data_IF_193567032857
#
_entry.id   IF_193567032857
#
_cell.length_a   1.000
_cell.length_b   1.000
_cell.length_c   1.000
_cell.angle_alpha   90.00
_cell.angle_beta   90.00
_cell.angle_gamma   90.00
#
_symmetry.space_group_name_H-M   'P 1'
#
loop_
_entity.id
_entity.type
_entity.pdbx_description
1 polymer ?
#
# COMPACT_ATOMS: atom_id res chain seq x y z
N UNK A 1 6.74 44.03 -4.16
CA UNK A 1 5.26 44.64 -3.16
C UNK A 1 4.80 43.93 -4.99
N UNK A 2 3.99 43.39 -4.95
CA UNK A 2 3.07 43.19 -6.36
C UNK A 2 1.87 42.60 -5.38
N UNK A 3 0.80 43.51 -5.60
CA UNK A 3 -0.68 43.43 -4.77
C UNK A 3 -1.09 42.08 -5.82
N UNK A 4 -2.08 41.20 -5.03
CA UNK A 4 -2.41 40.16 -5.59
C UNK A 4 -4.04 40.58 -5.20
N UNK A 5 -4.95 40.90 -6.21
CA UNK A 5 -6.22 41.35 -6.24
C UNK A 5 -7.50 40.03 -5.91
N UNK A 6 -7.97 39.85 -4.67
CA UNK A 6 -8.63 38.87 -4.66
C UNK A 6 -10.12 39.04 -4.88
N UNK A 7 -10.34 38.53 -6.36
CA UNK A 7 -11.85 38.30 -6.28
C UNK A 7 -12.80 37.17 -5.31
N UNK A 8 -13.40 37.88 -5.11
CA UNK A 8 -14.45 36.70 -4.26
C UNK A 8 -15.57 36.73 -4.91
N UNK A 9 -15.67 35.13 -5.65
CA UNK A 9 -16.86 34.62 -6.34
C UNK A 9 -17.46 33.67 -4.71
N UNK A 10 -18.85 33.97 -4.91
CA UNK A 10 -19.40 33.76 -3.85
C UNK A 10 -20.09 31.76 -4.62
N UNK A 11 -19.65 30.88 -4.18
CA UNK A 11 -20.16 29.88 -4.73
C UNK A 11 -19.31 28.36 -4.04
N UNK A 12 -20.72 27.97 -2.97
CA UNK A 12 -19.69 26.95 -1.49
C UNK A 12 -19.44 25.65 -2.15
N UNK A 13 -18.38 25.20 -3.29
CA UNK A 13 -17.60 24.42 -3.13
C UNK A 13 -16.11 24.63 -2.82
N UNK A 14 -15.61 23.34 -2.00
CA UNK A 14 -14.11 23.75 -1.62
C UNK A 14 -13.00 23.70 -2.46
N UNK A 15 -12.09 25.07 -2.51
CA UNK A 15 -11.40 24.56 -3.46
C UNK A 15 -10.33 23.16 -3.76
N UNK A 16 -10.05 22.74 -2.45
CA UNK A 16 -9.99 21.27 -2.63
C UNK A 16 -10.54 19.88 -3.59
N UNK A 17 -11.88 20.27 -3.53
CA UNK A 17 -12.72 19.45 -4.32
C UNK A 17 -12.72 19.69 -5.99
N UNK A 18 -12.59 20.85 -6.56
CA UNK A 18 -12.48 21.04 -7.67
C UNK A 18 -11.05 20.84 -8.16
N UNK A 19 -9.80 20.71 -7.49
CA UNK A 19 -8.71 20.41 -7.68
C UNK A 19 -8.14 18.91 -7.97
N UNK A 20 -9.01 17.96 -6.79
CA UNK A 20 -8.80 16.53 -6.80
C UNK A 20 -9.57 16.10 -8.35
N UNK A 21 -10.89 16.50 -8.26
CA UNK A 21 -11.52 16.63 -9.34
C UNK A 21 -10.97 16.68 -10.91
N UNK A 22 -10.06 17.59 -10.87
CA UNK A 22 -9.25 18.35 -11.54
C UNK A 22 -8.08 17.22 -12.18
N UNK A 23 -7.18 17.07 -10.98
CA UNK A 23 -6.54 15.83 -11.11
C UNK A 23 -6.95 14.54 -11.72
N UNK A 24 -8.38 13.97 -11.24
CA UNK A 24 -8.75 13.00 -11.78
C UNK A 24 -9.49 12.98 -13.14
N UNK A 25 -9.59 14.84 -13.63
CA UNK A 25 -10.01 14.57 -14.77
C UNK A 25 -9.18 15.11 -16.04
N UNK A 26 -7.92 15.60 -15.64
CA UNK A 26 -6.63 15.38 -16.60
C UNK A 26 -6.43 14.43 -16.96
N UNK A 27 -5.81 13.84 -16.16
CA UNK A 27 -5.33 12.16 -16.45
C UNK A 27 -6.59 11.67 -17.47
N UNK A 28 -7.91 12.33 -17.82
CA UNK A 28 -8.75 11.39 -18.44
C UNK A 28 -8.82 12.26 -20.22
N UNK A 29 -8.28 13.76 -19.70
CA UNK A 29 -8.48 14.57 -20.86
C UNK A 29 -7.36 15.62 -21.16
N UNK A 30 -7.10 15.39 -22.41
CA UNK A 30 -5.74 16.55 -22.61
C UNK A 30 -6.33 18.19 -22.73
N UNK A 31 -5.40 18.93 -22.28
CA UNK A 31 -6.22 20.36 -22.41
C UNK A 31 -7.33 20.78 -23.54
N UNK A 32 -8.26 21.82 -23.33
CA UNK A 32 -9.37 22.15 -24.21
C UNK A 32 -8.85 22.89 -25.32
N UNK A 33 -7.51 23.39 -25.17
CA UNK A 33 -6.25 24.00 -25.63
C UNK A 33 -5.70 23.27 -27.02
N UNK A 34 -5.75 22.17 -26.51
CA UNK A 34 -5.34 20.89 -27.96
C UNK A 34 -6.37 20.39 -28.32
N UNK A 35 -7.36 20.12 -28.01
CA UNK A 35 -8.71 19.96 -28.58
C UNK A 35 -9.18 20.47 -30.03
N UNK A 36 -9.01 22.10 -29.53
CA UNK A 36 -9.89 22.90 -30.45
C UNK A 36 -8.46 23.08 -31.61
N UNK A 37 -7.29 22.83 -31.26
CA UNK A 37 -6.10 23.15 -32.57
C UNK A 37 -6.14 21.97 -33.43
N UNK A 38 -6.73 20.57 -33.13
CA UNK A 38 -7.26 19.35 -33.71
C UNK A 38 -8.38 19.46 -34.59
N UNK A 39 -9.43 20.05 -34.27
CA UNK A 39 -10.76 20.22 -35.11
C UNK A 39 -10.41 21.55 -36.02
N UNK A 40 -9.74 22.38 -35.95
CA UNK A 40 -9.45 23.53 -37.06
C UNK A 40 -8.02 23.24 -38.31
N UNK A 41 -7.53 21.97 -38.10
CA UNK A 41 -6.65 21.31 -38.97
C UNK A 41 -7.45 19.95 -40.08
N UNK A 42 -8.71 19.86 -39.60
CA UNK A 42 -9.22 18.85 -40.81
C UNK A 42 -10.34 19.60 -41.67
N UNK A 43 -10.29 20.88 -41.88
CA UNK A 43 -11.24 21.44 -42.90
C UNK A 43 -10.45 21.98 -44.04
N UNK A 44 -9.42 21.46 -44.42
CA UNK A 44 -8.60 22.27 -46.10
C UNK A 44 -7.50 20.83 -45.94
N UNK A 45 -7.50 19.57 -46.60
CA UNK A 45 -7.07 19.13 -47.81
C UNK A 45 -7.28 17.79 -48.17
N UNK A 46 -8.25 17.73 -49.85
CA UNK A 46 -8.85 16.79 -50.56
C UNK A 46 -7.38 16.32 -50.68
N UNK A 47 -6.52 15.37 -50.12
CA UNK A 47 -5.33 14.44 -50.57
C UNK A 47 -5.54 13.16 -49.94
N UNK A 48 -5.51 11.91 -50.25
CA UNK A 48 -5.64 10.73 -49.72
C UNK A 48 -4.90 10.19 -48.26
N UNK A 49 -5.11 9.88 -47.28
CA UNK A 49 -4.26 9.80 -46.11
C UNK A 49 -3.39 8.23 -46.34
N UNK A 50 -2.51 8.60 -46.44
CA UNK A 50 -1.07 7.65 -46.29
C UNK A 50 -1.49 7.27 -45.07
N UNK A 51 -1.58 5.90 -44.81
CA UNK A 51 -1.96 5.21 -43.09
C UNK A 51 -1.38 5.67 -42.22
N UNK A 52 -1.64 6.23 -41.21
CA UNK A 52 -1.05 6.82 -40.07
C UNK A 52 -1.22 5.72 -39.25
N UNK A 53 0.14 5.14 -39.01
CA UNK A 53 0.27 3.84 -38.12
C UNK A 53 -0.71 4.69 -36.77
N UNK A 54 -1.50 3.89 -36.57
CA UNK A 54 -2.33 4.30 -35.06
C UNK A 54 -1.69 2.74 -33.92
N UNK A 55 -0.64 2.41 -34.54
CA UNK A 55 -0.09 0.86 -33.50
C UNK A 55 1.26 1.55 -32.62
N UNK A 56 1.61 2.87 -32.93
CA UNK A 56 3.19 3.00 -32.24
C UNK A 56 2.89 4.48 -31.20
N UNK A 57 1.56 4.55 -30.32
CA UNK A 57 1.89 5.66 -29.85
C UNK A 57 1.91 5.18 -28.31
N UNK A 58 3.34 5.58 -27.69
CA UNK A 58 3.69 5.54 -26.18
C UNK A 58 2.36 5.41 -25.61
N UNK A 59 2.12 4.96 -24.63
CA UNK A 59 1.02 5.49 -23.56
C UNK A 59 2.56 5.98 -22.10
N UNK A 60 1.48 6.37 -21.38
CA UNK A 60 2.52 7.55 -20.15
C UNK A 60 1.50 6.85 -19.27
N UNK A 61 2.07 6.59 -18.25
CA UNK A 61 1.14 6.37 -16.81
C UNK A 61 2.04 7.57 -15.94
N UNK A 62 1.12 8.43 -15.29
CA UNK A 62 1.67 9.17 -14.07
C UNK A 62 1.52 8.93 -12.63
N UNK A 63 2.79 9.37 -12.40
CA UNK A 63 3.01 8.31 -10.89
C UNK A 63 3.63 8.73 -9.98
N UNK A 64 2.91 9.42 -9.02
CA UNK A 64 3.92 9.68 -7.53
C UNK A 64 4.24 9.17 -7.01
N UNK A 65 5.61 8.55 -6.23
CA UNK A 65 6.14 7.76 -5.54
C UNK A 65 6.76 8.53 -4.21
N UNK A 66 6.20 7.71 -3.54
CA UNK A 66 6.75 8.03 -1.69
C UNK A 66 7.00 7.18 -0.91
N UNK A 67 8.01 7.13 0.00
CA UNK A 67 8.17 6.00 0.99
C UNK A 67 6.90 6.42 2.55
N UNK A 68 7.26 5.72 2.89
CA UNK A 68 6.58 5.07 4.80
C UNK A 68 7.37 4.37 5.24
N UNK A 69 8.05 5.20 6.18
CA UNK A 69 8.59 5.05 7.11
C UNK A 69 10.03 3.50 6.12
N UNK A 70 10.29 4.24 5.17
CA UNK A 70 10.98 3.38 4.08
C UNK A 70 10.54 2.11 2.94
N UNK A 71 9.51 1.89 3.61
CA UNK A 71 8.24 1.11 2.45
C UNK A 71 8.01 2.04 1.56
N UNK A 72 8.70 1.45 0.58
CA UNK A 72 7.89 2.17 -0.82
C UNK A 72 6.89 2.10 -1.03
N UNK A 73 5.99 3.74 -1.70
CA UNK A 73 4.42 3.22 -2.61
C UNK A 73 4.48 4.47 -3.59
N UNK A 74 3.88 3.62 -4.96
CA UNK A 74 3.89 4.24 -6.08
C UNK A 74 2.37 4.42 -6.32
N UNK A 75 1.84 5.73 -6.85
CA UNK A 75 0.57 6.17 -6.71
C UNK A 75 0.33 6.59 -7.96
N UNK A 76 -0.65 5.77 -8.48
CA UNK A 76 -1.27 6.16 -10.21
C UNK A 76 -2.28 7.26 -10.14
N UNK A 77 -1.67 8.26 -10.55
CA UNK A 77 -3.02 8.95 -10.80
C UNK A 77 -3.86 9.43 -12.34
N UNK A 78 -3.15 8.18 -13.20
CA UNK A 78 -3.48 8.63 -14.67
C UNK A 78 -3.20 8.03 -15.52
N UNK A 79 -3.48 7.49 -16.77
CA UNK A 79 -3.04 6.49 -17.93
C UNK A 79 -3.41 5.16 -17.71
N UNK A 80 -3.56 4.73 -16.56
CA UNK A 80 -5.00 3.85 -16.78
C UNK A 80 -6.10 3.42 -17.19
N UNK A 81 -6.35 2.24 -17.97
CA UNK A 81 -7.98 2.58 -18.93
C UNK A 81 -8.88 2.63 -17.48
N UNK A 82 -10.00 3.24 -17.91
CA UNK A 82 -11.33 3.18 -17.13
C UNK A 82 -12.16 1.88 -16.58
N UNK A 83 -11.92 2.07 -15.23
CA UNK A 83 -12.68 0.81 -14.82
C UNK A 83 -13.92 0.46 -14.05
N UNK A 84 -14.65 1.52 -15.01
CA UNK A 84 -16.22 1.41 -14.98
C UNK A 84 -17.01 2.69 -13.51
N UNK A 85 -18.14 2.43 -12.99
CA UNK A 85 -19.04 3.06 -12.33
C UNK A 85 -19.17 2.46 -10.83
N UNK A 86 -19.09 0.85 -11.14
CA UNK A 86 -18.60 -0.16 -10.21
C UNK A 86 -18.28 0.08 -8.82
N UNK A 87 -18.71 -0.59 -7.41
CA UNK A 87 -18.09 -0.59 -6.27
C UNK A 87 -16.47 -0.90 -6.23
N UNK A 88 -15.46 -0.95 -5.23
CA UNK A 88 -13.74 -0.70 -5.73
C UNK A 88 -13.64 -2.39 -5.81
N UNK A 89 -14.52 -3.73 -5.53
CA UNK A 89 -14.31 -4.82 -5.58
C UNK A 89 -14.63 -5.27 -6.83
N UNK A 90 -15.98 -4.46 -7.64
CA UNK A 90 -16.18 -4.73 -9.04
C UNK A 90 -14.72 -4.01 -10.03
N UNK A 91 -14.53 -2.89 -9.74
CA UNK A 91 -13.23 -2.32 -10.09
C UNK A 91 -12.06 -2.88 -10.20
N UNK A 92 -11.76 -3.61 -8.95
CA UNK A 92 -10.81 -4.59 -8.34
C UNK A 92 -10.68 -5.64 -9.42
N UNK A 93 -11.83 -6.37 -9.76
CA UNK A 93 -12.27 -7.63 -10.70
C UNK A 93 -11.79 -7.13 -11.94
N UNK A 94 -12.67 -5.61 -12.56
CA UNK A 94 -11.82 -5.17 -14.10
C UNK A 94 -10.50 -4.88 -13.93
N UNK A 95 -10.27 -4.20 -13.33
CA UNK A 95 -8.92 -4.47 -13.21
C UNK A 95 -7.84 -5.83 -13.35
N UNK A 96 -7.86 -6.67 -12.67
CA UNK A 96 -6.86 -8.19 -12.46
C UNK A 96 -7.63 -8.63 -13.79
N UNK A 97 -8.62 -8.72 -14.18
CA UNK A 97 -9.22 -9.85 -15.42
C UNK A 97 -8.78 -9.05 -16.96
N UNK A 98 -8.95 -7.74 -16.62
CA UNK A 98 -8.79 -7.38 -18.11
C UNK A 98 -7.44 -6.55 -18.34
N UNK A 99 -6.71 -5.74 -17.06
CA UNK A 99 -5.62 -4.74 -17.43
C UNK A 99 -4.36 -5.25 -16.25
N UNK A 100 -3.92 -6.35 -15.73
CA UNK A 100 -3.47 -6.80 -15.06
C UNK A 100 -1.99 -6.74 -15.60
N UNK A 101 -2.04 -6.64 -17.28
CA UNK A 101 -0.80 -6.19 -17.68
C UNK A 101 0.01 -4.62 -16.81
N UNK A 102 -1.30 -3.29 -16.60
CA UNK A 102 -0.72 -2.24 -15.89
C UNK A 102 -0.39 -2.43 -14.73
N UNK A 103 -0.97 -3.64 -13.89
CA UNK A 103 0.03 -3.47 -12.28
C UNK A 103 1.26 -4.50 -12.63
N UNK A 104 1.88 -5.19 -13.55
CA UNK A 104 2.66 -5.23 -13.73
C UNK A 104 3.62 -4.76 -14.48
N UNK A 105 3.15 -3.59 -15.14
CA UNK A 105 4.16 -2.52 -16.02
C UNK A 105 4.87 -1.64 -14.72
N UNK A 106 3.79 -1.59 -14.08
CA UNK A 106 4.15 -0.14 -13.08
C UNK A 106 4.80 -0.79 -12.01
N UNK A 107 4.97 -1.69 -11.22
CA UNK A 107 5.44 -2.38 -10.46
C UNK A 107 6.55 -3.74 -10.47
N UNK A 108 6.65 -4.06 -11.43
CA UNK A 108 7.89 -5.13 -12.10
C UNK A 108 9.07 -4.59 -12.47
N UNK A 109 10.32 -4.87 -12.68
CA UNK A 109 11.17 -4.29 -13.25
C UNK A 109 10.91 -4.30 -15.01
N UNK A 110 11.21 -3.55 -16.10
CA UNK A 110 12.60 -2.46 -15.37
C UNK A 110 12.20 -0.97 -14.73
N UNK A 111 10.68 -0.88 -14.29
CA UNK A 111 10.24 0.29 -14.08
C UNK A 111 9.83 0.24 -12.62
N UNK A 112 9.88 -1.33 -12.12
CA UNK A 112 9.33 -0.95 -10.71
C UNK A 112 10.45 -2.09 -9.95
N UNK A 113 9.94 -2.46 -8.70
CA UNK A 113 11.00 -3.60 -8.05
C UNK A 113 9.90 -4.15 -7.20
N UNK A 114 10.19 -5.67 -6.88
CA UNK A 114 9.74 -6.46 -5.80
C UNK A 114 9.23 -5.74 -4.49
N UNK A 115 9.81 -4.64 -4.01
CA UNK A 115 9.30 -3.96 -2.90
C UNK A 115 8.28 -2.74 -3.08
N UNK A 116 8.00 -2.24 -4.35
CA UNK A 116 7.40 -1.15 -4.91
C UNK A 116 5.85 -1.99 -4.39
N UNK A 117 4.88 -1.25 -3.40
CA UNK A 117 3.71 -1.31 -3.61
C UNK A 117 2.70 0.01 -4.26
N UNK A 118 1.84 -0.71 -5.59
CA UNK A 118 1.37 0.29 -6.33
C UNK A 118 0.03 0.51 -5.66
N UNK A 119 -0.49 1.79 -5.95
CA UNK A 119 -1.78 2.39 -5.34
C UNK A 119 -2.70 3.04 -6.55
N UNK A 120 -3.64 2.36 -6.88
CA UNK A 120 -4.39 2.67 -8.50
C UNK A 120 -5.50 3.69 -7.64
N UNK A 121 -5.47 5.05 -8.13
CA UNK A 121 -6.31 6.33 -7.77
C UNK A 121 -7.72 6.37 -8.85
N UNK A 122 -8.60 5.59 -7.87
CA UNK A 122 -9.82 5.70 -8.58
C UNK A 122 -10.99 6.75 -8.17
N UNK A 123 -11.87 7.52 -8.30
CA UNK A 123 -13.33 8.26 -8.31
C UNK A 123 -14.13 7.30 -7.07
N UNK A 124 -13.85 8.00 -5.66
CA UNK A 124 -14.89 6.98 -4.83
C UNK A 124 -16.36 7.23 -5.54
N UNK A 125 -16.94 6.12 -4.84
CA UNK A 125 -18.32 6.22 -4.51
C UNK A 125 -19.08 6.42 -3.80
N UNK A 126 -18.54 6.90 -2.44
CA UNK A 126 -18.93 7.52 -1.44
C UNK A 126 -18.31 8.89 -1.45
N UNK A 127 -19.60 9.86 -1.89
CA UNK A 127 -19.15 11.47 -1.83
C UNK A 127 -18.33 11.84 -0.46
N UNK A 128 -18.33 11.20 0.67
CA UNK A 128 -17.69 11.86 1.87
C UNK A 128 -16.17 11.53 1.81
N UNK A 129 -15.41 10.28 0.60
CA UNK A 129 -14.41 9.52 0.59
C UNK A 129 -13.51 10.86 -0.40
N UNK A 130 -12.17 10.88 -0.28
CA UNK A 130 -11.36 11.38 -1.06
C UNK A 130 -10.99 10.91 -1.87
N UNK A 131 -10.89 9.61 -2.32
CA UNK A 131 -10.14 8.19 -3.03
C UNK A 131 -11.01 7.19 -2.90
N UNK A 132 -11.16 6.99 -3.76
CA UNK A 132 -11.00 5.37 -4.14
C UNK A 132 -9.63 5.01 -4.42
N UNK A 133 -8.60 3.44 -3.55
CA UNK A 133 -7.86 3.48 -3.99
C UNK A 133 -8.16 1.65 -3.60
N UNK A 134 -7.12 1.38 -5.26
CA UNK A 134 -6.46 -0.50 -5.55
C UNK A 134 -5.29 -0.68 -5.03
N UNK A 135 -4.88 -1.25 -3.86
CA UNK A 135 -3.15 -1.62 -3.60
C UNK A 135 -3.09 -2.97 -4.07
N UNK A 136 -1.45 -2.94 -4.83
CA UNK A 136 -1.39 -4.00 -5.76
C UNK A 136 0.50 -4.11 -5.12
N UNK A 137 0.77 -5.35 -5.63
CA UNK A 137 2.80 -5.17 -5.64
C UNK A 137 2.99 -6.41 -6.77
N UNK A 138 4.17 -6.95 -7.04
CA UNK A 138 4.40 -8.00 -8.01
C UNK A 138 4.14 -8.96 -7.52
N UNK A 139 3.36 -9.71 -6.76
CA UNK A 139 2.79 -11.13 -6.44
C UNK A 139 1.01 -10.75 -7.01
N UNK A 140 0.28 -9.52 -6.50
CA UNK A 140 -0.56 -9.43 -6.56
C UNK A 140 -1.72 -8.51 -6.21
N UNK A 141 -2.67 -8.54 -6.18
CA UNK A 141 -3.78 -7.31 -5.25
C UNK A 141 -3.77 -7.32 -3.49
N UNK A 142 -3.79 -6.42 -3.00
CA UNK A 142 -3.82 -6.29 -1.63
C UNK A 142 -5.35 -5.73 -1.41
N UNK A 143 -5.43 -6.33 -0.13
CA UNK A 143 -7.48 -5.60 0.12
C UNK A 143 -7.58 -4.55 1.23
N UNK A 144 -5.94 -4.07 1.52
CA UNK A 144 -6.00 -2.56 2.20
C UNK A 144 -4.35 -3.03 2.29
N UNK A 145 -3.89 -1.60 2.21
CA UNK A 145 -2.54 -1.83 2.75
C UNK A 145 -2.19 -0.53 3.98
N UNK A 146 -1.44 -0.37 5.09
CA UNK A 146 -1.36 0.44 6.14
C UNK A 146 -0.47 1.02 5.33
N UNK A 147 0.87 1.06 5.07
CA UNK A 147 1.46 1.93 4.51
C UNK A 147 1.27 2.64 3.39
N UNK A 148 0.99 1.64 2.36
CA UNK A 148 0.42 1.99 0.73
C UNK A 148 -0.86 3.41 1.50
N UNK A 149 -1.86 3.63 2.36
CA UNK A 149 -2.90 4.54 3.04
C UNK A 149 -1.98 5.40 3.41
N UNK A 150 -1.10 5.36 4.15
CA UNK A 150 -0.01 6.82 4.70
C UNK A 150 0.60 7.30 3.13
N UNK A 151 1.02 6.39 2.10
CA UNK A 151 1.57 7.30 0.96
C UNK A 151 0.44 7.47 0.02
N UNK A 152 -0.35 7.08 0.11
CA UNK A 152 -1.74 8.14 -0.79
C UNK A 152 -1.94 9.01 0.11
N UNK A 153 -2.03 9.42 1.47
CA UNK A 153 -2.62 10.82 1.70
C UNK A 153 -1.59 11.06 1.58
N UNK A 154 -0.35 11.39 2.02
CA UNK A 154 1.21 12.27 1.49
C UNK A 154 0.64 12.24 0.57
N UNK A 155 0.71 11.70 -0.52
CA UNK A 155 0.52 12.09 -2.29
C UNK A 155 -0.53 13.42 -2.42
N UNK A 156 -2.15 12.82 -2.08
CA UNK A 156 -3.33 13.73 -1.75
C UNK A 156 -2.90 15.23 -1.25
N UNK A 157 -2.10 14.99 0.12
CA UNK A 157 -1.84 16.33 0.31
C UNK A 157 -0.67 17.04 -0.60
N UNK A 158 0.48 16.43 -0.72
CA UNK A 158 1.24 17.12 -1.84
C UNK A 158 1.17 17.60 -2.90
N UNK A 159 -0.28 16.83 -3.66
CA UNK A 159 -0.99 17.47 -4.86
C UNK A 159 -1.72 19.00 -4.25
N UNK A 160 -1.92 18.72 -2.73
CA UNK A 160 -2.89 19.73 -2.42
C UNK A 160 -4.71 19.70 -2.46
N UNK A 161 -5.00 18.58 -2.70
CA UNK A 161 -6.03 17.79 -2.82
C UNK A 161 -6.83 17.73 -1.39
N UNK A 162 -5.99 17.42 -0.49
CA UNK A 162 -6.98 17.69 0.96
C UNK A 162 -5.56 18.53 1.89
N UNK A 163 -6.33 18.91 3.31
CA UNK A 163 -5.68 19.26 3.87
C UNK A 163 -6.00 18.40 5.05
N UNK A 164 -5.46 18.93 6.09
CA UNK A 164 -5.39 18.89 7.56
C UNK A 164 -6.67 17.89 7.99
N UNK A 165 -6.50 16.84 8.80
CA UNK A 165 -7.35 16.13 9.45
C UNK A 165 -7.88 15.33 9.13
N UNK A 166 -9.06 14.52 9.33
CA UNK A 166 -9.68 12.97 8.96
C UNK A 166 -9.81 13.04 7.48
N UNK A 167 -9.57 12.24 7.16
CA UNK A 167 -10.25 11.60 5.61
C UNK A 167 -10.62 10.03 5.85
N UNK A 168 -11.58 9.78 4.35
CA UNK A 168 -11.81 8.24 4.08
C UNK A 168 -11.45 8.18 2.98
N UNK A 169 -10.80 6.55 3.05
CA UNK A 169 -10.57 6.24 1.78
C UNK A 169 -11.52 4.81 1.60
N UNK A 170 -11.64 4.46 0.03
CA UNK A 170 -12.46 3.33 -0.34
C UNK A 170 -11.25 2.65 -0.75
N UNK A 171 -11.67 1.49 -0.06
CA UNK A 171 -10.37 -0.06 -0.45
C UNK A 171 -11.44 -1.25 -1.22
N UNK A 172 -11.02 -2.18 -1.95
CA UNK A 172 -12.00 -3.24 -2.16
C UNK A 172 -11.97 -3.92 -1.35
N UNK A 173 -11.31 -3.89 -0.03
CA UNK A 173 -11.62 -4.57 1.65
C UNK A 173 -12.95 -3.66 2.16
N UNK A 174 -13.16 -2.34 1.86
CA UNK A 174 -14.02 -1.42 3.05
C UNK A 174 -13.68 0.20 2.82
N UNK A 175 -14.19 0.76 3.52
CA UNK A 175 -13.82 2.26 3.99
C UNK A 175 -12.48 2.09 5.24
N UNK A 176 -11.57 2.72 4.78
CA UNK A 176 -10.33 3.29 5.27
C UNK A 176 -10.07 4.84 6.24
N UNK A 177 -9.84 4.79 7.55
CA UNK A 177 -9.96 6.47 7.76
C UNK A 177 -8.54 6.57 8.16
N UNK A 178 -8.10 7.51 7.56
CA UNK A 178 -6.78 8.09 8.05
C UNK A 178 -6.40 9.22 8.33
N UNK A 179 -5.29 10.45 9.43
CA UNK A 179 -5.93 11.66 9.83
C UNK A 179 -4.49 11.71 9.40
N UNK A 180 -4.56 13.43 8.56
CA UNK A 180 -3.29 14.04 8.35
C UNK A 180 -3.13 15.22 9.24
N UNK A 181 -1.65 15.04 10.02
CA UNK A 181 -1.59 15.91 11.29
C UNK A 181 -0.63 16.93 10.94
N UNK A 182 -0.35 18.08 11.25
CA UNK A 182 0.50 19.06 11.23
C UNK A 182 1.67 18.90 11.14
N UNK A 183 2.40 17.57 11.36
CA UNK A 183 3.80 17.59 11.19
C UNK A 183 4.02 16.97 10.23
N UNK A 184 3.03 16.52 9.24
CA UNK A 184 3.00 15.50 7.99
C UNK A 184 3.41 13.92 8.46
N UNK A 185 2.56 13.86 9.73
CA UNK A 185 2.41 12.60 9.81
C UNK A 185 1.15 12.22 9.58
N UNK A 186 0.53 10.49 9.47
CA UNK A 186 -0.68 10.02 9.18
C UNK A 186 -0.35 8.71 10.10
N UNK A 187 -1.93 9.24 10.71
CA UNK A 187 -2.46 8.02 11.53
C UNK A 187 -3.75 7.28 10.90
N UNK A 188 -3.46 5.80 10.78
CA UNK A 188 -4.35 5.07 10.21
C UNK A 188 -5.12 4.41 10.93
N UNK A 189 -6.39 4.67 10.81
CA UNK A 189 -7.04 3.39 12.09
C UNK A 189 -7.36 1.95 11.22
N UNK A 190 -6.45 0.85 11.89
CA UNK A 190 -6.75 -0.34 11.61
C UNK A 190 -8.28 -1.36 11.72
N UNK A 191 -8.05 -2.57 11.05
CA UNK A 191 -9.23 -3.34 11.24
C UNK A 191 -9.10 -3.63 12.70
N UNK A 192 -10.07 -4.44 13.49
CA UNK A 192 -9.97 -4.55 14.79
C UNK A 192 -8.72 -6.23 14.35
N UNK A 193 -8.49 -6.18 15.77
CA UNK A 193 -6.91 -7.26 15.53
C UNK A 193 -7.47 -7.53 16.82
N UNK A 194 -6.20 -9.22 16.83
CA UNK A 194 -6.78 -9.93 18.10
C UNK A 194 -5.70 -11.36 17.98
N UNK A 195 -5.28 -11.69 18.92
CA UNK A 195 -4.34 -13.38 18.81
C UNK A 195 -5.46 -14.37 18.85
N UNK A 196 -4.92 -14.99 17.63
CA UNK A 196 -6.02 -16.06 17.74
C UNK A 196 -5.05 -17.52 18.52
N UNK A 197 -3.60 -18.00 18.95
CA UNK A 197 -3.44 -18.79 19.43
C UNK A 197 -1.96 -18.49 19.63
N UNK A 198 -1.73 -18.48 21.12
CA UNK A 198 -0.43 -17.87 22.08
C UNK A 198 0.51 -19.24 22.31
N UNK A 199 1.71 -19.00 22.16
CA UNK A 199 2.73 -20.06 22.24
C UNK A 199 2.60 -21.22 21.51
N UNK A 200 2.46 -21.18 20.79
CA UNK A 200 2.43 -21.72 19.67
C UNK A 200 3.68 -22.74 18.95
N UNK A 201 3.95 -23.91 19.32
CA UNK A 201 5.63 -24.55 19.19
C UNK A 201 5.40 -25.26 17.92
N UNK A 202 6.14 -25.33 17.21
CA UNK A 202 6.93 -25.46 15.56
C UNK A 202 8.52 -26.18 15.90
N UNK A 203 8.75 -27.11 14.46
CA UNK A 203 10.03 -27.78 14.91
C UNK A 203 10.68 -27.47 12.65
N UNK A 204 11.41 -26.33 13.17
CA UNK A 204 11.72 -25.84 11.93
C UNK A 204 13.03 -26.42 12.00
N UNK A 205 12.88 -27.55 10.71
CA UNK A 205 14.34 -27.77 9.88
C UNK A 205 15.62 -26.80 10.42
N UNK A 206 16.57 -27.15 10.57
CA UNK A 206 18.41 -27.03 10.89
C UNK A 206 17.88 -25.87 11.89
N UNK A 207 16.94 -25.16 12.47
CA UNK A 207 16.63 -24.46 13.16
C UNK A 207 16.09 -24.93 14.48
N UNK A 208 15.34 -25.89 14.54
CA UNK A 208 15.37 -26.57 15.74
C UNK A 208 13.41 -26.06 16.01
N UNK A 209 13.88 -25.71 17.67
CA UNK A 209 12.04 -25.11 18.20
C UNK A 209 11.92 -23.89 18.30
N UNK A 210 10.93 -23.49 17.39
CA UNK A 210 10.20 -22.22 17.39
C UNK A 210 9.17 -21.87 18.25
N UNK A 211 9.03 -21.03 19.18
CA UNK A 211 7.43 -20.81 19.70
C UNK A 211 7.00 -19.21 18.85
N UNK A 212 5.65 -19.19 18.80
CA UNK A 212 5.07 -17.55 18.22
C UNK A 212 3.68 -17.78 18.40
N UNK A 213 3.11 -16.57 18.13
CA UNK A 213 2.28 -16.86 18.76
C UNK A 213 1.24 -16.13 16.97
N UNK A 214 0.24 -16.61 16.94
CA UNK A 214 -0.71 -16.34 15.46
C UNK A 214 -1.86 -15.21 16.10
N UNK A 215 -1.29 -14.11 15.08
CA UNK A 215 -2.05 -13.31 15.53
C UNK A 215 -2.90 -12.51 14.08
N UNK A 216 -4.10 -11.82 14.23
CA UNK A 216 -4.70 -10.68 13.08
C UNK A 216 -4.29 -9.49 12.96
N UNK A 217 -3.74 -8.63 12.21
CA UNK A 217 -3.48 -7.56 12.31
C UNK A 217 -4.49 -6.58 11.09
N UNK A 218 -4.75 -7.54 10.11
CA UNK A 218 -5.21 -6.96 8.52
C UNK A 218 -4.32 -8.21 7.55
N UNK A 219 -3.62 -8.66 8.41
CA UNK A 219 -2.39 -9.62 7.63
C UNK A 219 -2.69 -10.86 8.96
N UNK A 220 -2.58 -12.21 8.31
CA UNK A 220 -2.28 -13.06 9.09
C UNK A 220 -0.80 -13.18 9.76
N UNK A 221 -0.08 -13.45 11.07
CA UNK A 221 1.11 -13.07 11.24
C UNK A 221 1.34 -14.24 12.81
N UNK A 222 2.64 -14.49 12.44
CA UNK A 222 3.94 -15.62 13.11
C UNK A 222 4.62 -14.61 13.96
N UNK A 223 4.11 -14.57 15.32
CA UNK A 223 4.95 -13.70 15.64
C UNK A 223 6.00 -13.81 16.78
N UNK A 224 7.30 -13.68 16.74
CA UNK A 224 8.49 -14.44 17.37
C UNK A 224 8.86 -13.51 18.22
N UNK A 225 9.44 -13.82 19.15
CA UNK A 225 10.31 -13.27 20.55
C UNK A 225 11.48 -13.65 20.70
N UNK A 226 11.56 -14.79 20.78
CA UNK A 226 12.72 -15.50 21.45
C UNK A 226 13.20 -16.36 19.71
N UNK A 227 14.06 -15.78 19.22
CA UNK A 227 15.48 -16.23 18.27
C UNK A 227 16.40 -15.87 18.16
N UNK A 228 17.65 -16.57 17.65
CA UNK A 228 19.05 -16.83 17.92
C UNK A 228 19.66 -15.58 17.15
N UNK A 229 18.99 -14.41 16.35
CA UNK A 229 19.06 -13.47 15.20
C UNK A 229 19.17 -12.03 15.56
N UNK A 230 19.97 -11.57 15.65
CA UNK A 230 20.30 -10.19 15.49
C UNK A 230 19.59 -9.50 14.60
N UNK A 231 18.61 -8.56 14.76
CA UNK A 231 18.10 -7.81 13.88
C UNK A 231 18.41 -6.19 13.46
N UNK A 232 19.56 -6.68 11.98
CA UNK A 232 20.06 -5.74 11.30
C UNK A 232 20.28 -5.80 9.92
N UNK A 233 20.13 -5.02 9.46
CA UNK A 233 20.72 -4.84 7.99
C UNK A 233 21.65 -5.85 7.60
N UNK A 234 22.61 -6.10 8.24
CA UNK A 234 23.84 -6.76 7.97
C UNK A 234 23.62 -8.12 8.40
N UNK A 235 22.02 -8.86 8.24
CA UNK A 235 22.33 -10.36 8.60
C UNK A 235 20.39 -10.47 7.99
N UNK A 236 20.30 -9.57 7.00
CA UNK A 236 19.09 -9.77 5.93
C UNK A 236 18.85 -10.63 5.65
N UNK A 237 19.85 -12.02 4.77
CA UNK A 237 19.71 -13.05 3.81
C UNK A 237 19.99 -14.08 4.71
N UNK A 238 20.16 -13.97 6.18
CA UNK A 238 19.90 -14.53 7.18
C UNK A 238 18.75 -15.09 7.82
N UNK A 239 18.20 -13.65 8.30
CA UNK A 239 16.90 -13.68 8.77
C UNK A 239 15.87 -13.75 8.20
N UNK A 240 16.13 -13.26 6.51
CA UNK A 240 15.07 -14.05 5.44
C UNK A 240 14.86 -15.19 5.37
N UNK A 241 15.99 -16.10 5.12
CA UNK A 241 15.98 -17.70 5.15
C UNK A 241 15.71 -18.40 6.95
N UNK A 242 15.71 -17.52 8.09
CA UNK A 242 15.12 -18.20 8.87
C UNK A 242 13.36 -17.84 8.95
N UNK A 243 12.82 -16.89 8.30
CA UNK A 243 11.64 -16.40 8.57
C UNK A 243 10.48 -17.37 7.41
N UNK A 244 11.40 -16.94 6.20
CA UNK A 244 11.43 -18.49 5.37
C UNK A 244 10.86 -20.22 5.46
N UNK A 245 12.34 -20.12 6.28
CA UNK A 245 11.80 -21.25 6.85
C UNK A 245 10.41 -21.88 7.86
N UNK A 246 10.87 -21.02 8.73
CA UNK A 246 9.24 -20.74 9.45
C UNK A 246 7.85 -20.85 8.74
N UNK A 247 7.96 -19.89 7.88
CA UNK A 247 6.69 -19.93 7.13
C UNK A 247 6.46 -21.52 6.58
N UNK A 248 7.61 -22.06 5.54
CA UNK A 248 7.20 -23.64 5.22
C UNK A 248 6.89 -24.71 5.62
N UNK A 249 7.51 -24.36 7.23
CA UNK A 249 7.19 -25.34 8.06
C UNK A 249 5.93 -25.45 8.54
N UNK A 250 5.12 -24.12 9.13
CA UNK A 250 3.71 -23.73 8.91
C UNK A 250 2.67 -24.07 7.77
N UNK A 251 3.14 -23.89 6.68
CA UNK A 251 2.43 -24.52 5.66
C UNK A 251 2.60 -25.64 5.13
N UNK A 252 3.14 -26.39 5.53
CA UNK A 252 3.30 -28.21 5.37
C UNK A 252 3.16 -28.43 6.76
N UNK A 253 2.59 -28.06 8.04
CA UNK A 253 2.16 -28.84 9.29
C UNK A 253 0.23 -28.56 8.92
N UNK A 254 0.32 -27.50 8.14
CA UNK A 254 -1.62 -27.13 8.05
C UNK A 254 -1.31 -26.03 8.94
N UNK A 255 -0.38 -25.73 10.15
CA UNK A 255 -1.25 -24.08 10.99
C UNK A 255 -1.32 -23.00 10.27
N UNK A 256 -2.39 -22.60 10.36
CA UNK A 256 -2.95 -21.39 9.56
C UNK A 256 -3.57 -20.72 10.62
N UNK A 257 -4.21 -19.46 9.97
CA UNK A 257 -5.03 -18.41 10.70
C UNK A 257 -6.26 -18.91 10.91
N UNK A 258 -7.54 -18.11 11.18
CA UNK A 258 -9.03 -18.48 10.87
C UNK A 258 -9.49 -18.97 9.72
N UNK A 259 -10.26 -19.70 9.57
CA UNK A 259 -10.89 -20.32 8.81
C UNK A 259 -9.92 -20.98 7.40
N UNK A 260 -8.89 -21.22 8.40
CA UNK A 260 -7.70 -22.15 7.55
C UNK A 260 -6.94 -21.48 6.54
N UNK A 261 -7.15 -19.68 7.15
CA UNK A 261 -6.32 -18.86 6.20
C UNK A 261 -4.84 -18.55 5.60
N UNK A 262 -4.36 -19.44 5.43
CA UNK A 262 -2.53 -18.38 5.43
C UNK A 262 -1.51 -17.75 6.36
N UNK A 263 -0.42 -18.29 6.85
CA UNK A 263 -0.07 -17.37 7.81
C UNK A 263 1.24 -16.42 6.64
N UNK A 264 0.74 -15.31 6.25
CA UNK A 264 1.49 -15.28 5.03
C UNK A 264 2.75 -14.34 5.47
N UNK A 265 2.80 -14.03 6.50
CA UNK A 265 3.90 -12.85 7.69
C UNK A 265 4.49 -13.49 8.61
N UNK A 266 6.02 -13.56 8.78
CA UNK A 266 6.10 -13.97 9.80
C UNK A 266 7.42 -12.71 10.39
N UNK A 267 6.94 -12.37 11.35
CA UNK A 267 7.45 -11.19 12.20
C UNK A 267 8.54 -11.85 13.37
N UNK A 268 9.63 -11.26 13.47
CA UNK A 268 10.75 -11.36 14.21
C UNK A 268 10.80 -10.09 15.29
N UNK A 269 10.70 -10.26 16.52
CA UNK A 269 10.81 -8.99 17.38
C UNK A 269 12.23 -9.35 18.47
N UNK A 270 12.68 -7.95 18.54
CA UNK A 270 14.06 -8.01 19.43
C UNK A 270 14.11 -6.78 20.12
N UNK A 271 15.12 -6.68 20.90
CA UNK A 271 15.40 -5.30 21.44
C UNK A 271 15.24 -3.94 20.38
N UNK A 272 14.59 -3.44 20.73
CA UNK A 272 14.90 -1.87 20.03
C UNK A 272 16.54 -0.92 20.01
N UNK A 273 16.89 -0.51 19.34
CA UNK A 273 18.43 -0.09 18.88
C UNK A 273 18.29 1.53 19.47
N UNK A 274 17.40 2.35 19.49
CA UNK A 274 17.12 3.47 20.21
C UNK A 274 15.85 2.83 21.51
N UNK A 275 16.74 3.15 23.10
CA UNK A 275 16.21 3.13 24.22
C UNK A 275 14.68 3.34 24.32
N UNK A 276 13.91 4.39 23.68
CA UNK A 276 12.46 5.09 23.55
C UNK A 276 11.50 4.40 23.16
N UNK A 277 12.17 3.36 22.67
CA UNK A 277 11.31 2.51 21.36
C UNK A 277 10.91 0.82 22.17
N UNK A 278 10.00 0.38 21.78
CA UNK A 278 9.47 -0.76 22.69
C UNK A 278 10.66 -1.89 22.42
N UNK A 279 10.39 -2.20 20.88
CA UNK A 279 10.58 -3.29 20.15
C UNK A 279 11.25 -2.64 18.59
N UNK A 280 12.14 -3.76 18.09
CA UNK A 280 12.42 -3.62 16.79
C UNK A 280 11.77 -5.07 16.29
N UNK A 281 11.48 -4.86 15.10
CA UNK A 281 11.20 -6.06 14.56
C UNK A 281 11.75 -5.91 13.02
N UNK A 282 11.58 -7.26 12.17
CA UNK A 282 12.22 -7.87 10.91
C UNK A 282 10.47 -8.62 10.32
N UNK A 283 10.40 -8.03 9.12
CA UNK A 283 8.76 -8.79 9.05
C UNK A 283 9.37 -9.13 7.74
N UNK A 284 9.22 -10.49 7.23
CA UNK A 284 9.01 -11.22 5.63
C UNK A 284 7.66 -11.23 5.40
N UNK A 285 7.27 -10.35 4.09
CA UNK A 285 6.23 -10.64 3.60
C UNK A 285 5.89 -11.67 2.56
N UNK A 286 4.45 -11.98 1.77
CA UNK A 286 4.53 -12.57 0.74
C UNK A 286 5.29 -12.22 -0.63
N UNK A 287 5.84 -12.70 -1.00
CA UNK A 287 6.63 -12.81 -2.46
C UNK A 287 8.05 -13.23 -1.75
N UNK A 288 8.09 -13.83 -0.65
CA UNK A 288 9.83 -13.44 0.14
C UNK A 288 10.46 -11.81 0.45
N UNK A 289 9.59 -10.97 0.31
CA UNK A 289 10.13 -9.63 0.51
C UNK A 289 10.18 -9.04 2.02
N UNK A 290 10.63 -8.40 2.41
CA UNK A 290 10.91 -8.01 3.78
C UNK A 290 10.58 -6.29 3.59
N UNK A 291 9.37 -5.77 5.00
CA UNK A 291 8.98 -4.55 4.93
C UNK A 291 9.99 -3.86 5.82
N UNK A 292 10.61 -2.85 4.87
CA UNK A 292 11.13 -2.05 5.48
C UNK A 292 10.81 -0.65 6.76
N UNK A 293 9.48 -0.82 6.42
CA UNK A 293 8.74 -0.04 7.34
C UNK A 293 8.48 -1.30 8.73
N UNK A 294 7.96 -0.58 10.16
CA UNK A 294 8.05 -1.29 11.14
C UNK A 294 6.66 -2.17 10.71
N UNK A 295 6.00 -2.42 9.79
CA UNK A 295 4.93 -3.32 9.37
C UNK A 295 3.67 -2.64 10.46
N UNK A 296 2.67 -1.91 9.72
CA UNK A 296 1.29 -1.34 10.47
C UNK A 296 0.61 -2.58 11.14
N UNK A 297 0.39 -3.73 9.78
CA UNK A 297 -0.36 -4.61 10.42
C UNK A 297 0.83 -5.46 11.34
N UNK A 298 1.63 -6.18 11.49
CA UNK A 298 2.08 -6.50 12.02
C UNK A 298 2.62 -5.90 13.73
N UNK A 299 2.82 -4.48 13.77
CA UNK A 299 2.48 -3.53 14.74
C UNK A 299 0.80 -3.92 15.55
N UNK A 300 0.03 -3.81 14.45
CA UNK A 300 -1.62 -4.23 15.02
C UNK A 300 -1.91 -5.26 15.65
N UNK A 301 -1.35 -6.22 15.27
CA UNK A 301 -1.55 -7.91 16.05
C UNK A 301 -0.57 -8.13 16.85
N UNK A 302 0.72 -7.35 16.92
CA UNK A 302 1.59 -7.59 18.10
C UNK A 302 0.67 -7.10 19.42
N UNK A 303 0.38 -5.31 19.10
CA UNK A 303 -0.26 -4.70 20.37
C UNK A 303 -1.79 -5.63 20.94
N UNK A 304 -2.33 -6.27 19.81
CA UNK A 304 -3.75 -7.02 19.97
C UNK A 304 -2.74 -8.64 21.25
N UNK A 305 -1.70 -8.96 20.62
CA UNK A 305 -0.84 -9.61 21.91
C UNK A 305 -1.05 -9.30 23.11
N UNK A 306 0.07 -8.22 23.08
CA UNK A 306 0.19 -7.47 24.39
C UNK A 306 -1.00 -6.98 25.26
N UNK A 307 -2.38 -6.72 24.32
CA UNK A 307 -2.95 -6.16 25.07
C UNK A 307 -3.48 -7.50 25.91
N UNK A 308 -3.89 -8.73 25.05
CA UNK A 308 -4.19 -10.19 25.89
C UNK A 308 -3.45 -10.47 26.68
N UNK A 309 -2.28 -10.12 27.15
CA UNK A 309 -1.34 -10.42 27.83
C UNK A 309 -1.33 -9.57 29.02
N UNK A 310 -2.31 -8.55 29.04
CA UNK A 310 -2.21 -7.02 30.04
C UNK A 310 -1.16 -6.16 30.14
N UNK A 311 -0.17 -6.65 29.18
CA UNK A 311 0.82 -6.02 28.94
C UNK A 311 0.42 -4.22 28.21
N UNK A 312 -0.50 -3.97 27.55
CA UNK A 312 -0.57 -2.54 26.74
C UNK A 312 -2.19 -2.34 27.08
N UNK A 313 -2.29 -1.19 28.08
CA UNK A 313 -3.36 -0.57 27.82
C UNK A 313 -3.84 -0.05 26.68
N UNK A 314 -5.40 0.64 26.64
CA UNK A 314 -6.21 1.35 25.78
C UNK A 314 -5.32 2.35 26.01
N UNK A 315 -5.09 3.49 24.68
CA UNK A 315 -4.83 4.67 24.85
C UNK A 315 -2.85 4.90 24.85
N UNK A 316 -2.18 3.95 25.67
CA UNK A 316 -0.97 3.81 25.90
C UNK A 316 -0.19 3.53 24.72
N UNK A 317 1.36 4.19 24.02
CA UNK A 317 1.55 4.57 23.26
C UNK A 317 2.93 3.05 22.86
N UNK A 318 2.71 2.64 22.29
CA UNK A 318 4.00 1.47 21.66
C UNK A 318 4.64 2.31 20.32
N UNK A 319 6.17 1.91 20.75
CA UNK A 319 6.55 2.35 19.53
C UNK A 319 7.68 1.08 18.86
N UNK A 320 7.23 0.77 17.82
CA UNK A 320 7.67 -0.27 17.21
C UNK A 320 8.62 0.15 16.02
N UNK A 321 10.39 -0.22 15.96
CA UNK A 321 11.02 0.44 15.44
C UNK A 321 11.44 -0.75 14.05
N UNK A 322 11.53 -0.69 12.90
CA UNK A 322 11.82 -0.99 11.56
C UNK A 322 13.52 -1.84 11.61
N UNK A 323 13.28 -2.57 10.60
CA UNK A 323 15.18 -2.85 10.48
C UNK A 323 15.79 -1.96 9.82
N UNK A 324 15.19 -0.60 9.47
CA UNK A 324 15.73 0.30 9.04
C UNK A 324 16.10 1.46 9.81
N UNK A 325 15.86 1.50 11.12
CA UNK A 325 15.49 2.34 12.01
C UNK A 325 14.70 3.83 12.60
N UNK A 326 13.32 3.39 11.15
CA UNK A 326 12.31 4.17 11.25
C UNK A 326 11.21 3.71 12.44
N UNK A 327 10.15 4.21 12.67
CA UNK A 327 9.38 4.00 13.41
C UNK A 327 8.16 4.32 13.25
N UNK A 328 6.90 3.49 14.14
CA UNK A 328 5.97 3.66 13.98
C UNK A 328 5.33 4.18 15.51
N UNK A 329 4.60 4.81 15.44
CA UNK A 329 3.31 4.60 17.40
C UNK A 329 2.24 4.18 17.00
N UNK A 330 1.83 3.33 17.66
CA UNK A 330 0.41 2.52 18.01
C UNK A 330 -0.36 2.64 19.13
N UNK A 331 -1.58 2.65 19.25
CA UNK A 331 -1.94 2.50 20.17
C UNK A 331 -3.11 1.78 19.53
N UNK A 332 -3.85 1.26 21.18
CA UNK A 332 -5.43 0.71 21.16
C UNK A 332 -6.49 1.22 21.40
N UNK A 333 -7.79 1.19 21.06
CA UNK A 333 -8.91 1.54 21.55
C UNK A 333 -9.80 0.23 21.73
N UNK A 334 -10.41 -0.15 22.95
CA UNK A 334 -11.04 -1.57 22.92
C UNK A 334 -12.63 -1.18 23.11
N UNK A 335 -13.20 -1.59 22.24
CA UNK A 335 -15.26 -1.34 22.01
C UNK A 335 -15.62 -2.48 22.24
N UNK A 336 -16.65 -3.13 23.11
CA UNK A 336 -16.94 -4.32 22.96
C UNK A 336 -16.31 -5.61 23.05
N UNK A 337 -14.96 -5.66 23.74
CA UNK A 337 -13.78 -6.13 23.90
C UNK A 337 -12.91 -6.42 22.56
N UNK A 338 -13.77 -5.83 21.44
CA UNK A 338 -12.52 -5.91 20.71
C UNK A 338 -11.36 -4.54 20.16
N UNK A 339 -10.43 -5.09 19.72
CA UNK A 339 -9.23 -4.53 19.93
C UNK A 339 -9.32 -3.89 18.32
N UNK A 340 -9.25 -2.24 18.24
CA UNK A 340 -9.27 -1.49 17.47
C UNK A 340 -7.81 -0.76 17.39
N UNK A 341 -6.65 -1.12 16.74
CA UNK A 341 -5.40 -0.70 17.01
C UNK A 341 -5.69 0.97 15.69
N UNK A 342 -4.50 1.66 16.24
CA UNK A 342 -4.25 2.98 15.42
C UNK A 342 -2.71 3.28 15.30
N UNK A 343 -2.15 3.03 14.16
CA UNK A 343 -0.93 2.97 13.64
C UNK A 343 -0.18 4.76 13.32
N UNK A 344 0.80 4.85 13.85
CA UNK A 344 0.71 6.66 12.81
C UNK A 344 2.19 6.30 12.70
N UNK A 345 2.73 7.36 11.51
CA UNK A 345 3.62 6.96 10.77
C UNK A 345 4.21 8.09 9.84
N UNK A 346 4.88 8.37 9.27
CA UNK A 346 5.54 9.53 7.96
C UNK A 346 5.52 8.98 7.02
N UNK A 347 5.04 9.28 6.13
CA UNK A 347 5.32 9.50 4.68
C UNK A 347 5.58 10.54 3.97
N UNK A 348 6.78 10.38 2.90
CA UNK A 348 7.41 11.39 2.93
C UNK A 348 7.76 11.00 0.50
N UNK A 349 7.12 12.24 -0.13
CA UNK A 349 7.23 12.07 -1.57
C UNK A 349 8.84 12.02 -1.98
N UNK A 350 9.11 11.34 -3.31
CA UNK A 350 10.52 11.37 -3.37
C UNK A 350 10.16 11.53 -4.68
N UNK A 351 9.49 11.10 -6.08
CA UNK A 351 9.72 11.45 -6.90
C UNK A 351 8.39 11.59 -7.77
N UNK A 352 8.24 12.40 -9.02
CA UNK A 352 6.22 12.60 -9.34
C UNK A 352 7.45 12.18 -11.46
N UNK A 353 6.98 11.20 -11.55
CA UNK A 353 7.10 10.92 -13.20
C UNK A 353 6.34 10.40 -13.96
N UNK A 354 6.61 10.38 -15.24
CA UNK A 354 5.71 9.77 -16.07
C UNK A 354 6.65 8.19 -16.45
N UNK A 355 5.73 7.05 -16.06
CA UNK A 355 6.01 5.53 -16.65
C UNK A 355 5.90 5.46 -18.53
N UNK A 356 6.94 5.40 -19.21
CA UNK A 356 6.86 4.84 -20.74
C UNK A 356 6.59 4.09 -20.99
N UNK A 357 5.60 3.16 -21.59
CA UNK A 357 5.02 1.78 -21.93
C UNK A 357 5.46 2.45 -23.73
N UNK A 358 6.15 1.83 -24.10
CA UNK A 358 6.84 1.68 -25.24
C UNK A 358 6.47 -0.11 -26.28
N UNK A 359 5.13 -0.14 -27.04
CA UNK A 359 4.87 -1.22 -27.39
C UNK A 359 5.74 -2.47 -28.20
N UNK A 360 6.57 -1.66 -28.59
CA UNK A 360 7.91 -2.10 -29.33
C UNK A 360 9.04 -2.72 -28.35
N UNK A 361 8.88 -2.47 -27.31
CA UNK A 361 9.85 -2.74 -25.98
C UNK A 361 9.44 -3.91 -25.65
N UNK A 362 9.86 -5.22 -26.08
CA UNK A 362 9.86 -6.78 -25.14
C UNK A 362 9.30 -6.70 -23.74
N UNK A 363 9.73 -6.04 -23.34
CA UNK A 363 9.68 -5.77 -21.63
C UNK A 363 8.81 -4.71 -21.04
N UNK A 364 7.72 -4.35 -22.20
CA UNK A 364 7.13 -3.07 -21.72
C UNK A 364 5.86 -3.67 -20.86
N UNK A 365 5.69 -4.64 -20.75
CA UNK A 365 4.86 -4.86 -19.42
C UNK A 365 5.19 -5.52 -18.52
N UNK A 366 6.28 -5.17 -18.09
CA UNK A 366 7.17 -5.70 -16.92
C UNK A 366 7.69 -7.17 -16.97
N UNK A 367 8.58 -7.52 -15.87
CA UNK A 367 9.34 -8.93 -15.97
C UNK A 367 8.36 -9.05 -15.00
N UNK A 368 7.61 -10.79 -15.59
CA UNK A 368 6.31 -11.25 -14.85
C UNK A 368 7.82 -12.61 -14.51
N UNK A 369 7.87 -13.01 -13.60
CA UNK A 369 8.18 -14.45 -12.77
C UNK A 369 7.10 -15.10 -13.62
N UNK A 370 7.88 -16.35 -13.99
CA UNK A 370 6.92 -17.55 -14.18
C UNK A 370 5.80 -17.59 -12.72
N UNK A 371 4.87 -17.41 -13.47
CA UNK A 371 4.04 -18.01 -11.84
C UNK A 371 3.94 -19.45 -11.48
N UNK A 372 4.96 -19.36 -10.72
CA UNK A 372 5.22 -20.43 -9.26
C UNK A 372 3.92 -20.63 -8.86
N UNK A 373 3.32 -22.43 -9.36
CA UNK A 373 1.90 -22.72 -8.53
C UNK A 373 2.32 -22.50 -7.39
N UNK A 374 2.20 -21.36 -6.69
CA UNK A 374 1.66 -20.68 -5.68
C UNK A 374 -0.41 -20.36 -5.87
N UNK A 375 -1.04 -21.28 -5.12
CA UNK A 375 -2.19 -21.37 -5.23
C UNK A 375 -3.27 -20.46 -5.33
N UNK A 376 -3.53 -19.77 -6.32
CA UNK A 376 -4.88 -18.49 -5.76
C UNK A 376 -5.74 -18.90 -4.57
N UNK A 377 -5.88 -17.54 -3.66
CA UNK A 377 -6.81 -18.02 -2.97
C UNK A 377 -8.22 -18.45 -3.55
N UNK A 378 -8.64 -19.49 -3.12
CA UNK A 378 -10.21 -19.90 -3.75
C UNK A 378 -11.32 -18.62 -3.37
N UNK A 379 -12.20 -18.33 -3.62
CA UNK A 379 -12.93 -17.27 -3.48
C UNK A 379 -14.04 -17.12 -2.28
#
# INVERSE_FOLDING_TARGET
>A
MLLVTLLSASGGGSFGEDLCRWILYVGYNRSPEQQHQSSQRFARSSSAPRGDNLTNRKNRIHVIDSHTAGEPTRVILSGIPDLGSGTMAERLRVFREKYDGFRSAVVNEPRGSDAIVGALLCKPTNPDAVAGVIFFNNVGYLGMCGHGTMGVIATLAYKGCIGLGVHRIETPAGEVTAELHSSGAVTVHNVASYRLAGNVEIQVPEHGRVIGDIAWGGNWFFLVEVHPHELSLANLEALTEYTWAIRTTLHREGIAGADGREIDHIELLGPAQNPHNNKRNFVLCPGRAYDRSPCGTGTSAKMACLYADGKLKPGEIWRQESIVNTVFEGSIRVEDETVLPSIKGSAWVNAEADLILDPCDPLCWGIRGQAGTEHEPSP
#
